data_IF_270652581444
#
_entry.id   IF_270652581444
#
_cell.length_a   1.000
_cell.length_b   1.000
_cell.length_c   1.000
_cell.angle_alpha   90.00
_cell.angle_beta   90.00
_cell.angle_gamma   90.00
#
_symmetry.space_group_name_H-M   'P 1'
#
loop_
_entity.id
_entity.type
_entity.pdbx_description
1 polymer ?
#
# COMPACT_ATOMS: atom_id res chain seq x y z
N UNK A 1 3.40 -0.70 0.66
CA UNK A 1 2.37 -1.03 1.84
C UNK A 1 2.46 -2.02 3.35
N UNK A 2 3.93 -1.89 3.48
CA UNK A 2 4.49 -3.04 4.52
C UNK A 2 5.48 -2.59 4.48
N UNK A 3 5.15 -0.68 5.02
CA UNK A 3 6.67 -0.20 5.10
C UNK A 3 7.29 -0.64 6.81
N UNK A 4 6.27 -0.45 7.77
CA UNK A 4 6.48 -0.80 9.34
C UNK A 4 6.55 -2.51 9.28
N UNK A 5 5.95 -3.18 8.54
CA UNK A 5 5.91 -4.18 8.53
C UNK A 5 7.44 -4.99 7.75
N UNK A 6 7.90 -4.55 6.75
CA UNK A 6 9.27 -4.97 6.08
C UNK A 6 10.50 -4.17 7.46
N UNK A 7 9.95 -3.01 7.70
CA UNK A 7 11.61 -2.18 9.10
C UNK A 7 11.27 -2.88 10.18
N UNK A 8 9.92 -3.75 10.77
CA UNK A 8 9.48 -4.67 11.92
C UNK A 8 10.63 -5.75 11.47
N UNK A 9 10.55 -6.27 10.44
CA UNK A 9 11.00 -7.88 10.22
C UNK A 9 12.59 -7.36 9.55
N UNK A 10 12.89 -6.36 9.52
CA UNK A 10 14.26 -5.77 9.94
C UNK A 10 15.06 -5.59 11.36
N UNK A 11 13.92 -5.37 12.21
CA UNK A 11 14.79 -5.77 13.41
C UNK A 11 14.92 -7.01 14.01
N UNK A 12 14.29 -8.30 13.63
CA UNK A 12 14.57 -9.57 13.49
C UNK A 12 15.52 -9.79 12.86
N UNK A 13 16.22 -9.17 11.83
CA UNK A 13 17.77 -9.22 11.04
C UNK A 13 18.53 -8.37 11.18
N UNK A 14 19.24 -8.28 11.95
CA UNK A 14 20.52 -7.24 12.40
C UNK A 14 20.63 -6.23 11.77
N UNK A 15 19.32 -5.31 11.51
CA UNK A 15 19.42 -3.80 11.84
C UNK A 15 20.05 -3.34 13.37
N UNK A 16 19.44 -3.69 14.75
CA UNK A 16 19.61 -3.63 15.70
C UNK A 16 21.47 -3.28 16.31
N UNK A 17 22.10 -3.78 15.25
CA UNK A 17 23.88 -2.79 15.80
C UNK A 17 23.88 -1.57 14.83
N UNK A 18 23.28 -1.22 14.10
CA UNK A 18 24.03 0.10 12.78
C UNK A 18 23.31 1.32 13.30
N UNK A 19 24.20 2.01 14.21
CA UNK A 19 23.98 3.78 14.35
C UNK A 19 23.23 4.48 12.57
N UNK A 20 23.85 4.45 11.49
CA UNK A 20 23.46 4.67 10.68
C UNK A 20 21.92 4.25 9.97
N UNK A 21 21.82 2.94 9.54
CA UNK A 21 20.71 2.63 9.72
C UNK A 21 19.53 3.26 10.04
N UNK A 22 19.63 3.35 11.46
CA UNK A 22 19.03 3.40 12.80
C UNK A 22 18.25 4.88 12.43
N UNK A 23 19.58 5.73 12.28
CA UNK A 23 19.02 6.71 11.78
C UNK A 23 18.61 7.54 10.87
N UNK A 24 19.01 6.65 9.38
CA UNK A 24 18.22 6.70 8.69
C UNK A 24 16.53 6.54 8.63
N UNK A 25 16.29 5.03 8.80
CA UNK A 25 15.09 4.62 9.27
C UNK A 25 14.13 6.37 10.01
N UNK A 26 14.71 6.58 11.32
CA UNK A 26 13.90 7.34 12.14
C UNK A 26 14.04 8.57 11.73
N UNK A 27 14.66 9.15 10.53
CA UNK A 27 14.33 10.36 9.98
C UNK A 27 13.57 10.17 8.95
N UNK A 28 13.42 9.08 8.44
CA UNK A 28 12.36 8.92 7.34
C UNK A 28 10.38 8.73 7.91
N UNK A 29 10.71 7.85 8.67
CA UNK A 29 9.79 7.36 9.93
C UNK A 29 9.08 8.77 10.26
N UNK A 30 9.64 9.76 10.89
CA UNK A 30 9.62 10.92 11.21
C UNK A 30 8.78 11.80 10.11
N UNK A 31 9.57 11.71 9.12
CA UNK A 31 9.60 12.99 7.77
C UNK A 31 8.28 12.40 7.49
N UNK A 32 8.39 10.72 7.16
CA UNK A 32 6.79 10.24 6.65
C UNK A 32 5.67 10.59 7.38
N UNK A 33 5.60 10.84 8.85
CA UNK A 33 4.31 10.82 9.78
C UNK A 33 3.96 12.23 9.66
N UNK A 34 5.16 13.28 9.18
CA UNK A 34 4.79 15.26 9.44
C UNK A 34 3.91 15.25 8.09
N UNK A 35 4.91 14.47 7.17
CA UNK A 35 4.09 14.42 5.69
C UNK A 35 2.23 14.48 5.18
N UNK A 36 2.08 13.46 6.32
CA UNK A 36 0.95 12.26 6.87
C UNK A 36 -0.15 13.06 8.36
N UNK A 37 0.61 13.60 9.00
CA UNK A 37 -0.50 14.04 10.01
C UNK A 37 -1.52 14.93 10.11
N UNK A 38 -2.02 15.23 8.32
CA UNK A 38 -2.80 16.21 7.95
C UNK A 38 -3.84 15.52 7.79
N UNK A 39 -4.23 13.71 7.72
CA UNK A 39 -5.23 13.04 7.71
C UNK A 39 -5.62 12.81 9.12
N UNK A 40 -6.86 13.08 9.17
CA UNK A 40 -7.78 12.96 10.39
C UNK A 40 -7.76 11.25 10.91
N UNK A 41 -7.17 10.39 10.34
CA UNK A 41 -6.38 9.79 10.65
C UNK A 41 -4.91 9.57 11.17
N UNK A 42 -4.86 9.24 12.71
CA UNK A 42 -4.35 9.57 13.41
C UNK A 42 -2.78 8.62 12.84
N UNK A 43 -1.74 8.98 12.26
CA UNK A 43 -0.75 8.20 12.31
C UNK A 43 -0.44 7.96 13.55
N UNK A 44 -1.15 7.39 14.31
CA UNK A 44 -1.19 5.96 15.27
C UNK A 44 0.20 5.64 14.61
N UNK A 45 1.13 4.89 15.44
CA UNK A 45 2.25 4.03 14.91
C UNK A 45 2.01 2.83 14.10
N UNK A 46 0.53 2.41 13.59
CA UNK A 46 -0.61 1.40 13.54
C UNK A 46 -0.85 1.48 12.09
N UNK A 47 0.94 0.92 11.37
CA UNK A 47 0.76 0.53 10.20
C UNK A 47 -0.43 0.53 8.69
N UNK A 48 -0.97 1.60 8.86
CA UNK A 48 -1.74 2.39 7.79
C UNK A 48 -0.61 2.43 6.18
N UNK A 49 -1.65 1.55 4.92
CA UNK A 49 -1.47 1.70 3.54
C UNK A 49 -0.76 2.54 3.20
N UNK A 50 0.09 3.30 2.05
CA UNK A 50 0.41 4.49 1.42
C UNK A 50 -0.76 4.68 0.68
N UNK A 51 -1.51 3.68 0.20
CA UNK A 51 -2.78 4.55 -0.74
C UNK A 51 -4.08 4.98 0.33
N UNK A 52 -4.02 4.21 1.63
CA UNK A 52 -5.20 4.41 2.02
C UNK A 52 -4.70 5.90 2.92
N UNK A 53 -3.69 6.08 3.16
CA UNK A 53 -3.05 7.37 3.93
C UNK A 53 -2.97 8.43 3.08
N UNK A 54 -2.44 8.45 1.55
CA UNK A 54 -2.44 9.29 1.16
C UNK A 54 -3.74 9.82 0.35
N UNK A 55 -5.10 9.26 -0.19
CA UNK A 55 -6.23 9.25 -0.39
C UNK A 55 -6.72 9.46 0.94
N UNK A 56 -6.73 9.51 2.12
CA UNK A 56 -7.73 9.68 3.23
C UNK A 56 -8.06 11.04 3.76
N UNK A 57 -6.61 11.88 3.42
CA UNK A 57 -7.40 13.30 3.33
C UNK A 57 -8.55 14.17 3.71
N UNK A 58 -8.93 14.42 4.19
CA UNK A 58 -10.24 15.18 3.78
C UNK A 58 -9.93 16.78 3.68
N UNK A 59 -9.43 17.19 3.81
CA UNK A 59 -8.69 18.89 3.55
C UNK A 59 -7.90 19.65 2.80
N UNK A 60 -8.24 20.42 1.68
CA UNK A 60 -7.86 20.28 0.58
C UNK A 60 -7.42 19.84 -0.93
N UNK A 61 -8.07 20.08 -1.65
CA UNK A 61 -8.04 19.54 -3.06
C UNK A 61 -6.66 19.71 -3.59
N UNK A 62 -6.00 20.73 -2.78
CA UNK A 62 -4.49 20.85 -3.62
C UNK A 62 -3.48 20.31 -2.44
N UNK A 63 -3.28 19.35 -1.71
CA UNK A 63 -2.95 19.25 -0.63
C UNK A 63 -2.42 17.42 -1.10
N UNK A 64 -3.04 16.62 -1.77
CA UNK A 64 -2.30 15.40 -2.65
C UNK A 64 -1.00 15.41 -3.13
N UNK A 65 -1.37 16.46 -4.38
CA UNK A 65 0.09 16.36 -4.88
C UNK A 65 1.34 16.82 -3.76
N UNK A 66 1.05 18.04 -3.06
CA UNK A 66 2.18 18.45 -2.20
C UNK A 66 2.63 17.22 -1.52
N UNK A 67 1.78 16.75 -0.83
CA UNK A 67 2.34 15.11 -0.13
C UNK A 67 3.03 14.31 -0.75
N UNK A 68 2.94 13.69 -2.17
CA UNK A 68 3.53 12.87 -3.06
C UNK A 68 4.68 13.51 -3.46
N UNK A 69 4.76 14.99 -3.78
CA UNK A 69 6.26 15.30 -3.61
C UNK A 69 7.05 15.72 -2.75
N UNK A 70 6.54 15.65 -1.46
CA UNK A 70 7.63 15.20 -0.43
C UNK A 70 7.63 13.56 -0.02
N UNK A 71 6.34 13.08 0.19
CA UNK A 71 6.75 11.80 0.09
C UNK A 71 7.81 11.12 -0.56
N UNK A 72 7.66 11.30 -2.03
CA UNK A 72 8.68 11.10 -3.26
C UNK A 72 9.73 11.27 -2.62
N UNK A 73 10.39 12.84 -2.64
CA UNK A 73 11.52 13.45 -1.56
C UNK A 73 12.31 12.60 -0.64
N UNK A 74 10.96 12.40 0.48
CA UNK A 74 11.85 11.89 1.62
C UNK A 74 11.82 10.61 1.27
N UNK A 75 11.07 9.56 0.20
CA UNK A 75 12.27 8.24 -0.21
C UNK A 75 13.28 8.65 -0.66
N UNK A 76 13.71 9.34 -2.09
CA UNK A 76 14.17 9.28 -2.30
C UNK A 76 15.95 9.31 -1.56
N UNK A 77 15.55 10.73 -0.55
CA UNK A 77 16.35 11.58 0.89
C UNK A 77 16.92 10.02 2.07
N UNK A 78 15.69 8.77 1.68
CA UNK A 78 16.31 7.66 2.67
C UNK A 78 16.93 6.68 2.04
N UNK A 79 16.37 6.49 0.42
CA UNK A 79 17.45 5.65 -0.24
C UNK A 79 19.18 5.74 -0.04
N UNK A 80 18.98 7.29 -0.52
CA UNK A 80 20.19 7.96 -0.58
C UNK A 80 21.26 7.28 1.04
N UNK A 81 20.29 7.73 1.83
CA UNK A 81 20.70 7.66 3.45
C UNK A 81 21.65 5.91 3.74
N UNK A 82 20.63 5.43 3.10
CA UNK A 82 20.65 3.54 3.59
C UNK A 82 22.23 3.58 2.41
N UNK A 83 22.24 3.79 1.45
CA UNK A 83 23.28 3.68 0.06
C UNK A 83 24.63 3.91 1.00
N UNK A 84 24.76 5.14 2.20
CA UNK A 84 25.56 5.88 2.77
C UNK A 84 26.24 4.94 3.70
N UNK A 85 25.42 4.06 4.27
CA UNK A 85 25.57 3.67 5.65
C UNK A 85 27.02 2.36 5.60
N UNK A 86 28.03 2.08 4.24
CA UNK A 86 29.01 1.37 4.12
C UNK A 86 28.35 -0.14 3.79
N UNK A 87 29.45 -0.99 3.19
CA UNK A 87 29.24 -2.11 2.72
C UNK A 87 28.93 -3.64 3.77
N UNK A 88 29.20 -2.99 5.15
CA UNK A 88 29.40 -4.19 6.28
C UNK A 88 27.99 -4.42 6.66
N UNK A 89 27.21 -3.10 6.28
CA UNK A 89 25.48 -3.16 6.59
C UNK A 89 24.72 -3.72 5.50
N UNK A 90 25.28 -3.69 3.83
CA UNK A 90 24.69 -3.88 3.05
C UNK A 90 23.46 -4.66 2.84
N UNK A 91 23.56 -5.97 3.13
CA UNK A 91 22.19 -6.75 3.29
C UNK A 91 21.11 -6.21 3.77
N UNK A 92 21.48 -6.10 5.33
CA UNK A 92 20.19 -5.13 6.21
C UNK A 92 19.77 -3.64 5.22
N UNK A 93 20.76 -2.80 4.50
CA UNK A 93 20.28 -1.98 3.46
C UNK A 93 19.59 -2.35 2.85
N UNK A 94 19.75 -3.19 1.52
CA UNK A 94 18.68 -3.91 0.75
C UNK A 94 17.70 -4.20 1.18
N UNK A 95 17.61 -4.72 2.65
CA UNK A 95 15.76 -5.00 2.69
C UNK A 95 15.33 -4.40 3.31
N UNK A 96 15.61 -2.99 3.33
CA UNK A 96 15.33 -1.84 3.61
C UNK A 96 14.83 -0.93 3.00
N UNK A 97 15.65 -1.06 1.64
CA UNK A 97 15.33 -0.37 0.37
C UNK A 97 14.29 -0.95 -0.45
N UNK A 98 14.05 -2.72 -0.70
CA UNK A 98 13.44 -3.48 -1.08
C UNK A 98 11.80 -3.13 -0.17
N UNK A 99 11.99 -2.79 1.08
CA UNK A 99 10.59 -2.36 1.58
C UNK A 99 9.84 -1.21 1.18
N UNK A 100 11.00 -0.17 0.23
CA UNK A 100 10.14 0.98 -0.43
C UNK A 100 9.62 0.55 -2.01
N UNK A 101 9.81 -0.46 -2.39
CA UNK A 101 9.52 -0.52 -3.51
C UNK A 101 7.74 -0.05 -4.60
N UNK A 102 7.42 -0.37 -3.05
CA UNK A 102 5.63 0.40 -3.58
C UNK A 102 5.91 1.77 -3.71
N UNK A 103 6.81 2.55 -2.59
CA UNK A 103 6.71 4.17 -3.18
C UNK A 103 8.04 4.32 -4.19
N UNK A 104 8.67 4.00 -4.45
CA UNK A 104 9.45 3.64 -5.98
C UNK A 104 8.37 4.05 -6.93
N UNK A 105 7.78 2.42 -6.95
CA UNK A 105 6.85 2.46 -7.95
C UNK A 105 5.54 3.74 -8.12
N UNK A 106 5.22 4.03 -6.99
CA UNK A 106 4.45 5.60 -7.01
C UNK A 106 4.97 7.17 -7.50
N UNK A 107 6.35 6.75 -6.99
CA UNK A 107 7.03 8.14 -7.12
C UNK A 107 7.50 8.26 -8.45
N UNK A 108 7.85 6.54 -9.39
CA UNK A 108 8.13 6.62 -10.88
C UNK A 108 6.89 7.20 -11.61
N UNK A 109 6.05 6.74 -10.85
CA UNK A 109 4.49 7.09 -11.92
C UNK A 109 4.44 8.73 -11.90
N UNK A 110 4.49 9.38 -10.63
CA UNK A 110 3.94 10.86 -10.66
C UNK A 110 5.37 11.53 -11.14
N UNK A 111 6.54 10.94 -11.47
CA UNK A 111 7.38 11.96 -11.95
C UNK A 111 8.02 11.85 -13.34
N UNK A 112 8.03 10.62 -13.97
CA UNK A 112 8.45 9.75 -15.08
C UNK A 112 7.26 9.52 -15.76
N UNK A 113 6.27 9.51 -15.41
CA UNK A 113 4.84 8.85 -16.46
C UNK A 113 5.01 9.28 -17.47
N UNK A 114 5.61 9.30 -18.59
CA UNK A 114 6.24 9.97 -20.17
C UNK A 114 4.57 10.34 -20.84
N UNK A 115 3.87 9.33 -20.82
CA UNK A 115 2.14 9.92 -21.29
C UNK A 115 1.56 10.37 -20.74
N UNK A 116 1.96 10.92 -19.28
CA UNK A 116 1.29 11.52 -18.00
C UNK A 116 -0.31 11.07 -18.25
N UNK A 117 -0.47 10.06 -18.06
CA UNK A 117 -1.62 9.62 -17.71
C UNK A 117 -2.31 10.11 -16.00
N UNK A 118 -0.75 9.16 -15.39
CA UNK A 118 -0.76 9.80 -14.13
C UNK A 118 -0.93 11.02 -13.26
N UNK A 119 -0.50 11.71 -13.76
CA UNK A 119 -1.17 13.24 -14.10
C UNK A 119 -2.34 13.96 -14.56
N UNK A 120 -2.63 13.24 -15.54
CA UNK A 120 -3.79 14.22 -16.38
C UNK A 120 -5.07 13.26 -16.00
N UNK A 121 -5.00 11.80 -15.57
CA UNK A 121 -5.93 10.85 -15.43
C UNK A 121 -6.11 10.36 -13.94
N UNK A 122 -5.54 10.13 -13.51
CA UNK A 122 -5.43 9.47 -12.04
C UNK A 122 -5.46 10.48 -11.05
N UNK A 123 -4.16 11.19 -11.04
CA UNK A 123 -4.30 12.17 -9.64
C UNK A 123 -5.28 13.38 -9.71
N UNK A 124 -6.13 14.18 -10.52
CA UNK A 124 -7.10 14.93 -10.27
C UNK A 124 -8.53 14.02 -10.30
N UNK A 125 -8.56 12.86 -10.65
CA UNK A 125 -9.50 12.26 -9.66
C UNK A 125 -9.55 12.17 -8.46
N UNK A 126 -8.68 11.45 -7.91
CA UNK A 126 -8.01 11.13 -6.49
C UNK A 126 -7.86 12.45 -5.88
N UNK A 127 -7.69 13.64 -6.59
CA UNK A 127 -7.68 14.71 -5.84
C UNK A 127 -8.66 14.95 -5.14
N UNK A 128 -10.10 14.69 -6.33
CA UNK A 128 -11.49 15.15 -6.14
C UNK A 128 -12.25 14.31 -5.00
N UNK A 129 -11.65 12.60 -5.28
CA UNK A 129 -12.55 11.62 -4.69
C UNK A 129 -11.39 10.52 -3.95
N UNK A 130 -10.03 10.74 -3.40
CA UNK A 130 -9.41 10.21 -2.86
C UNK A 130 -10.25 9.73 -1.62
N UNK A 131 -10.78 10.36 -0.94
CA UNK A 131 -11.42 10.37 0.31
C UNK A 131 -12.44 9.47 0.21
N UNK A 132 -13.25 9.21 -0.55
CA UNK A 132 -14.46 8.25 -0.91
C UNK A 132 -13.55 6.58 -0.97
N UNK A 133 -12.61 6.94 -1.86
CA UNK A 133 -12.45 5.34 -1.67
C UNK A 133 -11.57 4.94 -0.75
N UNK A 134 -10.80 6.28 0.33
CA UNK A 134 -10.53 5.57 1.69
C UNK A 134 -11.45 5.31 2.15
N UNK A 135 -12.32 5.89 2.57
CA UNK A 135 -13.10 5.84 3.43
C UNK A 135 -14.25 4.44 2.93
N UNK A 136 -14.50 4.18 1.97
CA UNK A 136 -14.63 2.81 1.58
C UNK A 136 -14.32 1.70 2.27
N UNK A 137 -12.87 1.76 1.83
CA UNK A 137 -11.47 1.02 2.57
C UNK A 137 -11.55 0.78 3.42
N UNK A 138 -12.19 1.44 4.43
CA UNK A 138 -11.69 1.74 6.01
C UNK A 138 -11.51 0.62 6.73
N UNK A 139 -12.86 -0.06 6.87
CA UNK A 139 -13.00 -1.09 7.23
C UNK A 139 -11.92 -2.13 6.72
N UNK A 140 -11.44 -2.47 5.67
CA UNK A 140 -10.21 -3.90 5.46
C UNK A 140 -9.06 -2.92 5.55
N UNK A 141 -9.10 -1.63 5.84
CA UNK A 141 -7.75 -1.00 6.27
C UNK A 141 -7.26 -1.89 7.80
N UNK A 142 -8.46 -1.06 8.55
CA UNK A 142 -8.44 -1.42 9.81
C UNK A 142 -7.79 -3.25 10.21
N UNK A 143 -8.53 -4.07 9.17
CA UNK A 143 -8.42 -5.51 9.35
C UNK A 143 -7.21 -5.81 9.05
N UNK A 144 -6.52 -4.97 7.92
CA UNK A 144 -4.97 -5.42 7.49
C UNK A 144 -4.37 -5.10 8.76
N UNK A 145 -4.21 -3.91 9.25
CA UNK A 145 -3.75 -3.69 10.39
C UNK A 145 -3.50 -4.36 11.76
N UNK A 146 -4.37 -4.78 12.13
CA UNK A 146 -4.96 -5.51 13.35
C UNK A 146 -3.72 -6.69 13.08
N UNK A 147 -4.02 -7.66 11.59
CA UNK A 147 -3.45 -8.97 11.10
C UNK A 147 -1.64 -8.21 10.70
N UNK A 148 -1.34 -7.08 10.86
CA UNK A 148 0.09 -6.56 10.56
C UNK A 148 -0.03 -6.67 11.88
N UNK A 149 -0.01 -6.19 13.12
CA UNK A 149 0.20 -5.70 14.07
C UNK A 149 0.09 -7.10 15.08
N UNK A 150 -0.46 -8.34 14.83
CA UNK A 150 -0.75 -9.68 14.86
C UNK A 150 0.79 -10.52 14.26
N UNK A 151 1.34 -9.97 13.20
CA UNK A 151 1.66 -10.89 12.74
C UNK A 151 3.61 -10.59 12.93
N UNK A 152 3.80 -8.80 13.43
CA UNK A 152 5.06 -8.02 13.69
C UNK A 152 5.06 -8.90 15.50
N UNK A 153 3.47 -8.77 16.44
CA UNK A 153 3.45 -9.09 17.73
C UNK A 153 4.34 -10.63 18.12
N UNK A 154 3.69 -11.42 17.09
CA UNK A 154 3.84 -12.90 17.53
C UNK A 154 5.28 -13.31 17.18
N UNK A 155 6.19 -12.70 16.71
CA UNK A 155 7.58 -12.45 16.98
C UNK A 155 7.71 -13.61 15.44
N UNK A 156 8.85 -14.06 15.26
CA UNK A 156 9.95 -15.02 14.66
C UNK A 156 9.01 -15.86 14.15
N UNK A 157 8.82 -16.97 15.11
CA UNK A 157 8.09 -18.09 15.00
C UNK A 157 6.37 -18.65 14.93
N UNK A 158 5.69 -17.30 14.90
CA UNK A 158 4.53 -17.61 14.54
C UNK A 158 4.31 -16.93 13.15
N UNK A 159 4.96 -16.52 12.48
CA UNK A 159 5.01 -15.91 11.24
C UNK A 159 4.34 -16.67 9.89
N UNK A 160 4.36 -18.01 10.36
CA UNK A 160 3.64 -19.52 9.51
C UNK A 160 2.57 -19.42 9.57
N UNK A 161 2.37 -19.34 10.83
CA UNK A 161 1.00 -19.90 10.99
C UNK A 161 0.01 -18.53 11.23
N UNK A 162 0.46 -16.89 10.76
CA UNK A 162 -0.21 -15.89 10.93
C UNK A 162 -0.71 -15.36 9.08
N UNK A 163 0.67 -15.87 8.16
CA UNK A 163 0.95 -15.70 7.12
C UNK A 163 -0.27 -16.12 6.18
N UNK A 164 -0.98 -16.73 6.15
CA UNK A 164 -2.54 -17.54 5.67
C UNK A 164 -3.49 -16.44 5.92
N UNK A 165 -3.84 -16.15 6.88
CA UNK A 165 -4.47 -14.96 7.20
C UNK A 165 -4.38 -13.34 6.84
N UNK A 166 -2.71 -12.85 6.91
CA UNK A 166 -2.36 -12.03 6.56
C UNK A 166 -2.54 -11.59 5.03
N UNK A 167 -2.30 -12.62 4.24
CA UNK A 167 -2.04 -12.71 2.73
C UNK A 167 -3.89 -12.81 2.39
N UNK A 168 -4.64 -13.38 3.07
CA UNK A 168 -5.93 -13.04 2.79
C UNK A 168 -6.89 -11.73 3.23
N UNK A 169 -6.29 -11.40 3.84
CA UNK A 169 -6.92 -10.12 4.43
C UNK A 169 -5.62 -8.31 3.58
N UNK A 170 -5.01 -8.86 3.22
CA UNK A 170 -4.38 -8.15 2.24
C UNK A 170 -4.35 -7.89 0.97
N UNK A 171 -4.89 -9.25 0.27
CA UNK A 171 -5.92 -9.22 -0.55
C UNK A 171 -7.08 -8.78 -0.74
N UNK A 172 -8.30 -9.03 0.35
CA UNK A 172 -9.46 -8.11 0.39
C UNK A 172 -9.09 -6.87 0.48
N UNK A 173 -8.21 -6.21 1.29
CA UNK A 173 -7.64 -5.07 1.37
C UNK A 173 -7.38 -4.78 -0.17
N UNK A 174 -6.79 -5.30 -0.90
CA UNK A 174 -5.98 -4.38 -2.22
C UNK A 174 -7.19 -4.91 -3.28
N UNK A 175 -8.38 -5.87 -3.38
CA UNK A 175 -9.66 -6.00 -3.68
C UNK A 175 -10.55 -4.71 -3.55
N UNK A 176 -10.91 -4.75 -2.43
CA UNK A 176 -11.34 -3.55 -1.67
C UNK A 176 -11.05 -2.04 -2.86
N UNK A 177 -9.62 -1.83 -2.83
CA UNK A 177 -9.33 -0.12 -3.44
C UNK A 177 -9.33 -0.59 -4.69
N UNK A 178 -9.07 -1.99 -5.32
CA UNK A 178 -9.51 -1.86 -6.85
C UNK A 178 -10.48 -1.84 -7.35
N UNK A 179 -11.91 -2.34 -6.33
CA UNK A 179 -13.08 -2.12 -6.86
C UNK A 179 -13.76 -0.06 -6.36
N UNK A 180 -13.37 -0.06 -5.63
CA UNK A 180 -13.65 1.33 -4.58
C UNK A 180 -12.93 2.56 -5.98
N UNK A 181 -11.50 2.15 -6.34
CA UNK A 181 -11.45 3.14 -7.45
C UNK A 181 -12.35 3.38 -8.83
N UNK A 182 -11.94 1.85 -8.99
CA UNK A 182 -12.68 2.02 -10.26
C UNK A 182 -14.32 2.06 -10.25
N UNK A 183 -14.91 2.11 -8.93
CA UNK A 183 -16.02 2.42 -9.02
C UNK A 183 -16.61 4.59 -9.18
N UNK A 184 -15.47 4.55 -8.29
CA UNK A 184 -15.23 6.61 -7.76
C UNK A 184 -14.41 7.04 -9.09
N UNK A 185 -13.26 6.79 -9.42
CA UNK A 185 -12.39 7.27 -10.40
C UNK A 185 -12.25 5.91 -11.73
N UNK A 186 -13.17 5.81 -12.57
CA UNK A 186 -13.29 5.00 -13.95
C UNK A 186 -12.25 5.12 -14.71
N UNK A 187 -11.03 4.98 -14.23
CA UNK A 187 -10.02 5.15 -15.37
C UNK A 187 -9.13 3.70 -15.51
N UNK A 188 -8.90 3.05 -15.92
CA UNK A 188 -8.33 1.64 -16.64
C UNK A 188 -6.83 1.76 -16.27
N UNK A 189 -6.12 2.90 -16.71
CA UNK A 189 -4.94 3.19 -16.12
C UNK A 189 -4.71 3.77 -14.31
N UNK A 190 -5.48 3.96 -13.61
CA UNK A 190 -5.81 4.17 -11.85
C UNK A 190 -6.04 2.66 -11.98
N UNK A 191 -7.13 2.10 -12.14
CA UNK A 191 -7.26 0.36 -11.95
C UNK A 191 -5.68 -0.64 -11.88
N UNK A 192 -5.12 -0.42 -13.05
CA UNK A 192 -4.18 -1.44 -13.13
C UNK A 192 -2.34 -0.69 -12.59
N UNK A 193 -2.92 0.57 -12.04
CA UNK A 193 -1.75 0.74 -11.07
C UNK A 193 -2.15 0.50 -9.50
N UNK A 194 -3.13 0.42 -9.36
CA UNK A 194 -3.22 0.13 -7.97
C UNK A 194 -3.41 -1.87 -8.06
N UNK A 195 -3.94 -2.09 -9.32
CA UNK A 195 -3.40 -3.88 -9.04
C UNK A 195 -1.78 -3.98 -9.50
N UNK A 196 -1.26 -3.04 -9.87
CA UNK A 196 0.17 -3.46 -9.77
C UNK A 196 1.21 -3.04 -8.53
N UNK A 197 0.38 -2.10 -8.06
CA UNK A 197 1.12 -2.38 -6.78
C UNK A 197 0.49 -3.01 -5.82
N UNK A 198 -0.64 -3.53 -5.47
CA UNK A 198 -0.63 -4.95 -4.91
C UNK A 198 0.39 -6.23 -5.77
N UNK A 199 0.78 -6.50 -6.89
CA UNK A 199 1.39 -7.41 -7.26
C UNK A 199 3.12 -7.05 -7.02
N UNK A 200 3.38 -5.80 -6.85
CA UNK A 200 4.37 -5.73 -6.89
C UNK A 200 4.93 -5.61 -4.77
N UNK A 201 3.75 -5.10 -4.46
CA UNK A 201 3.78 -5.81 -2.61
C UNK A 201 3.38 -6.91 -2.25
N UNK A 202 3.15 -8.10 -2.67
CA UNK A 202 3.08 -9.49 -2.65
C UNK A 202 4.50 -9.81 -3.08
N UNK A 203 4.30 -9.89 -4.37
CA UNK A 203 6.07 -10.47 -4.17
C UNK A 203 7.34 -9.90 -3.24
N UNK A 204 7.50 -8.98 -3.25
CA UNK A 204 7.99 -7.64 -2.57
C UNK A 204 8.44 -8.64 -1.19
N UNK A 205 6.98 -8.93 -0.15
CA UNK A 205 6.76 -9.78 0.97
C UNK A 205 7.24 -10.88 0.46
N UNK A 206 6.67 -11.81 -0.51
CA UNK A 206 7.33 -13.04 -0.64
C UNK A 206 9.00 -13.48 -0.75
N UNK A 207 9.78 -12.64 -1.49
CA UNK A 207 11.15 -12.66 -1.78
C UNK A 207 11.73 -12.36 -0.33
N UNK A 208 11.19 -11.25 0.20
CA UNK A 208 11.88 -11.20 1.49
C UNK A 208 11.70 -12.21 2.92
N UNK A 209 10.83 -12.60 3.04
CA UNK A 209 9.80 -13.54 3.41
C UNK A 209 10.86 -15.47 3.24
N UNK A 210 11.34 -15.14 1.70
CA UNK A 210 12.16 -16.11 1.09
C UNK A 210 13.73 -16.09 1.81
N UNK A 211 14.22 -14.63 1.75
CA UNK A 211 15.14 -14.31 2.09
C UNK A 211 15.56 -14.90 3.39
N UNK A 212 14.70 -14.66 4.72
CA UNK A 212 14.58 -14.81 5.99
C UNK A 212 14.89 -16.76 6.18
N UNK A 213 14.84 -17.33 4.93
CA UNK A 213 14.76 -18.45 5.12
C UNK A 213 13.37 -19.10 5.46
N UNK A 214 12.58 -18.49 5.76
CA UNK A 214 11.24 -19.27 6.64
C UNK A 214 10.05 -19.34 5.59
N UNK A 215 10.15 -19.23 4.25
CA UNK A 215 9.14 -19.80 3.50
C UNK A 215 9.20 -21.24 3.70
N UNK A 216 7.95 -22.05 3.59
CA UNK A 216 7.85 -23.14 3.03
C UNK A 216 8.06 -23.49 1.81
N UNK A 217 8.22 -24.71 1.39
CA UNK A 217 8.21 -25.16 -0.13
C UNK A 217 6.55 -25.07 -0.65
N UNK A 218 6.04 -24.55 0.09
CA UNK A 218 4.63 -24.31 -0.35
C UNK A 218 3.96 -23.62 0.12
N UNK A 219 3.73 -22.07 -0.63
CA UNK A 219 2.70 -21.12 -0.12
C UNK A 219 1.78 -21.82 0.32
N UNK A 220 0.81 -20.40 1.33
CA UNK A 220 -0.55 -20.83 1.86
C UNK A 220 -1.93 -20.38 0.03
N UNK A 221 -2.30 -21.19 0.03
CA UNK A 221 -3.48 -20.46 -1.42
C UNK A 221 -3.91 -19.44 -1.51
N UNK A 222 -4.00 -18.93 0.14
CA UNK A 222 -4.29 -17.33 0.05
C UNK A 222 -3.27 -16.32 -0.47
N UNK A 223 -1.56 -16.77 -0.41
CA UNK A 223 -0.96 -16.05 -0.65
C UNK A 223 -0.35 -16.19 -2.43
N UNK A 224 -1.07 -17.25 -3.12
CA UNK A 224 -0.74 -17.50 -4.31
C UNK A 224 -2.00 -16.67 -4.78
N UNK A 225 -2.73 -16.87 -4.41
CA UNK A 225 -4.16 -15.92 -4.97
C UNK A 225 -3.63 -14.40 -4.97
N UNK A 226 -3.63 -13.92 -3.65
CA UNK A 226 -2.88 -12.57 -3.74
C UNK A 226 -1.71 -12.09 -4.98
N UNK A 227 -0.95 -13.14 -4.69
CA UNK A 227 0.52 -12.84 -5.72
C UNK A 227 -0.30 -13.12 -7.54
N UNK A 228 -0.71 -13.67 -7.42
CA UNK A 228 -1.28 -13.85 -8.93
C UNK A 228 -2.48 -12.82 -9.20
N UNK A 229 -3.09 -11.83 -8.35
CA UNK A 229 -4.07 -10.74 -8.37
C UNK A 229 -5.99 -11.68 -8.43
N UNK A 230 -5.62 -12.62 -8.26
CA UNK A 230 -6.94 -13.67 -8.69
C UNK A 230 -7.99 -12.67 -8.66
N UNK A 231 -8.68 -12.99 -9.49
CA UNK A 231 -10.35 -11.87 -9.92
C UNK A 231 -9.81 -10.20 -9.55
N UNK A 232 -8.65 -9.75 -9.84
CA UNK A 232 -8.81 -8.59 -10.11
C UNK A 232 -8.00 -7.85 -10.95
N UNK A 233 -9.11 -7.93 -11.92
CA UNK A 233 -9.08 -7.09 -13.37
C UNK A 233 -9.27 -5.81 -13.44
N UNK A 234 -8.88 -5.07 -14.30
CA UNK A 234 -9.25 -3.97 -14.59
C UNK A 234 -10.45 -4.04 -15.30
N UNK A 235 -10.80 -4.39 -16.48
CA UNK A 235 -11.88 -5.35 -17.14
C UNK A 235 -12.94 -5.38 -16.55
N UNK A 236 -12.84 -6.30 -15.33
CA UNK A 236 -13.41 -7.05 -14.74
C UNK A 236 -14.19 -5.66 -13.39
N UNK A 237 -13.29 -5.06 -12.78
CA UNK A 237 -13.65 -4.47 -11.87
C UNK A 237 -14.92 -3.10 -12.55
N UNK A 238 -14.15 -2.41 -13.91
CA UNK A 238 -14.86 -1.79 -14.79
C UNK A 238 -16.65 -2.36 -15.26
N UNK A 239 -16.09 -3.52 -15.43
CA UNK A 239 -17.69 -4.26 -16.00
C UNK A 239 -18.37 -4.28 -15.40
N UNK A 240 -18.04 -4.74 -13.57
CA UNK A 240 -18.78 -4.77 -12.78
C UNK A 240 -19.65 -3.43 -12.60
N UNK A 241 -18.75 -2.06 -12.35
CA UNK A 241 -19.50 -1.00 -12.65
C UNK A 241 -20.10 -0.73 -13.59
N UNK A 242 -20.00 -0.70 -14.90
CA UNK A 242 -20.92 -0.55 -15.72
C UNK A 242 -22.65 -1.42 -15.54
N UNK A 243 -22.39 -2.67 -15.57
CA UNK A 243 -23.26 -3.29 -15.27
C UNK A 243 -24.44 -3.33 -13.92
N UNK A 244 -23.65 -2.20 -13.07
CA UNK A 244 -24.42 -1.54 -12.14
C UNK A 244 -25.25 -0.57 -12.50
N UNK A 245 -24.68 0.16 -13.19
CA UNK A 245 -24.97 1.61 -13.62
C UNK A 245 -26.45 1.04 -14.93
N UNK A 246 -26.49 0.27 -15.78
CA UNK A 246 -27.25 -0.37 -16.33
C UNK A 246 -28.50 -1.27 -15.61
N UNK A 247 -28.48 -1.33 -14.03
CA UNK A 247 -29.32 -2.35 -13.44
C UNK A 247 -30.33 -0.97 -13.64
N UNK A 248 -31.48 -1.29 -13.96
CA UNK A 248 -32.79 0.12 -13.30
C UNK A 248 -32.93 0.27 -12.25
N UNK A 249 -33.26 1.42 -11.94
CA UNK A 249 -33.22 1.93 -10.62
C UNK A 249 -34.69 0.88 -10.09
N UNK A 250 -34.59 0.43 -9.44
CA UNK A 250 -36.10 -0.23 -9.18
C UNK A 250 -36.59 0.80 -8.54
N UNK A 251 -37.72 1.17 -9.33
CA UNK A 251 -38.91 2.30 -9.17
C UNK A 251 -39.75 2.37 -8.14
N UNK A 252 -39.39 3.40 -7.25
CA UNK A 252 -40.41 3.90 -6.31
C UNK A 252 -42.16 3.47 -7.27
N UNK A 253 -42.40 2.49 -6.33
CA UNK A 253 -44.09 2.73 -6.66
C UNK A 253 -44.58 1.52 -5.38
N UNK A 254 -45.13 1.86 -4.44
CA UNK A 254 -46.54 3.04 -4.37
C UNK A 254 -46.66 3.66 -2.88
N UNK A 255 -47.38 4.94 -2.91
CA UNK A 255 -48.21 5.14 -1.68
C UNK A 255 -49.06 6.01 -2.59
N UNK A 256 -50.17 5.30 -3.24
CA UNK A 256 -50.81 6.14 -3.38
C UNK A 256 -52.21 5.83 -2.51
N UNK A 257 -53.09 6.89 -2.03
CA UNK A 257 -54.17 7.40 -1.13
C UNK A 257 -54.34 6.29 0.04
#
# INVERSE_FOLDING_TARGET
MILQFLLSFSVFIQVSGSACLLKCKDNYMNGMSFVMADARADWSTEMITPLQHLLSSFDRRSALRGRLVRSCRLNTDYSSCLNACGQEVEMAAQILLEGQRTWNVICDRFYNDTNREFAERILPCWITNGSVIAYRCSHAAHDLQSEVVKLVSGGRDSIMDQLPRFCKTTYNYDRCFTRANADVCPSEHASKLIIYLAHVTSNTLMDLLDRTGKLQSILPESCRDWMNQKGMSSSSALRLQRNRNDAPAAGAAAAVI
#
